data_IF_349405192385
#
_entry.id   IF_349405192385
#
_cell.length_a   1.000
_cell.length_b   1.000
_cell.length_c   1.000
_cell.angle_alpha   90.00
_cell.angle_beta   90.00
_cell.angle_gamma   90.00
#
_symmetry.space_group_name_H-M   'P 1'
#
loop_
_entity.id
_entity.type
_entity.pdbx_description
1 polymer ?
#
# COMPACT_ATOMS: atom_id res chain seq x y z
N UNK A 1 9.64 -30.52 -35.04
CA UNK A 1 9.52 -30.51 -33.59
C UNK A 1 10.40 -29.51 -32.44
N UNK A 2 11.78 -28.50 -32.90
CA UNK A 2 12.04 -27.91 -32.08
C UNK A 2 11.36 -26.89 -31.88
N UNK A 3 10.97 -26.37 -32.61
CA UNK A 3 9.73 -24.95 -32.71
C UNK A 3 8.82 -25.29 -31.47
N UNK A 4 8.07 -26.44 -31.50
CA UNK A 4 7.37 -26.26 -30.44
C UNK A 4 7.53 -26.25 -29.01
N UNK A 5 9.15 -26.54 -28.54
CA UNK A 5 9.62 -26.49 -27.39
C UNK A 5 10.21 -24.85 -27.33
N UNK A 6 10.37 -24.06 -28.63
CA UNK A 6 10.77 -22.80 -27.94
C UNK A 6 9.96 -22.02 -27.78
N UNK A 7 8.55 -22.60 -28.48
CA UNK A 7 7.06 -21.69 -28.45
C UNK A 7 6.74 -21.77 -26.94
N UNK A 8 6.87 -22.97 -26.15
CA UNK A 8 6.27 -23.62 -24.61
C UNK A 8 7.53 -22.70 -24.15
N UNK A 9 8.53 -22.74 -24.12
CA UNK A 9 9.72 -22.09 -23.54
C UNK A 9 9.66 -20.39 -23.67
N UNK A 10 8.93 -19.60 -24.33
CA UNK A 10 8.97 -18.21 -24.13
C UNK A 10 7.57 -18.12 -23.49
N UNK A 11 6.18 -18.98 -23.39
CA UNK A 11 5.32 -18.75 -22.91
C UNK A 11 5.49 -18.96 -21.15
N UNK A 12 6.55 -19.65 -21.06
CA UNK A 12 6.93 -20.33 -19.51
C UNK A 12 7.80 -19.02 -19.03
N UNK A 13 8.69 -18.50 -19.85
CA UNK A 13 9.30 -17.24 -19.47
C UNK A 13 8.01 -15.97 -19.35
N UNK A 14 7.30 -15.88 -20.01
CA UNK A 14 6.08 -14.76 -20.02
C UNK A 14 5.25 -14.76 -18.81
N UNK A 15 4.77 -15.98 -18.45
CA UNK A 15 4.15 -16.54 -17.01
C UNK A 15 4.20 -16.52 -15.87
N UNK A 16 6.46 -16.74 -15.71
CA UNK A 16 7.09 -15.86 -14.69
C UNK A 16 7.35 -14.84 -14.64
N UNK A 17 7.86 -14.35 -15.80
CA UNK A 17 7.50 -12.38 -15.29
C UNK A 17 6.65 -11.64 -15.14
N UNK A 18 5.50 -12.22 -15.84
CA UNK A 18 3.82 -11.83 -15.07
C UNK A 18 3.83 -11.86 -13.79
N UNK A 19 4.06 -12.80 -13.30
CA UNK A 19 4.24 -13.62 -11.70
C UNK A 19 4.67 -13.08 -10.73
N UNK A 20 6.05 -12.54 -11.14
CA UNK A 20 7.36 -11.62 -10.33
C UNK A 20 6.59 -10.15 -10.26
N UNK A 21 6.31 -9.67 -11.78
CA UNK A 21 6.06 -8.47 -11.90
C UNK A 21 5.09 -7.89 -10.92
N UNK A 22 3.78 -8.79 -11.08
CA UNK A 22 2.42 -8.71 -9.96
C UNK A 22 2.42 -8.57 -8.71
N UNK A 23 3.45 -9.70 -8.17
CA UNK A 23 3.68 -9.47 -6.67
C UNK A 23 4.58 -8.45 -6.24
N UNK A 24 5.54 -8.03 -6.88
CA UNK A 24 6.75 -6.69 -6.79
C UNK A 24 5.67 -4.88 -6.87
N UNK A 25 4.78 -5.23 -7.67
CA UNK A 25 3.59 -4.10 -8.05
C UNK A 25 2.64 -4.02 -6.98
N UNK A 26 2.55 -4.88 -6.47
CA UNK A 26 1.16 -5.23 -5.00
C UNK A 26 2.20 -4.89 -3.87
N UNK A 27 3.56 -4.89 -3.76
CA UNK A 27 4.22 -4.76 -2.77
C UNK A 27 4.77 -3.18 -2.65
N UNK A 28 4.70 -2.67 -4.02
CA UNK A 28 5.64 -1.67 -4.09
C UNK A 28 4.07 -0.02 -4.23
N UNK A 29 3.12 -0.48 -4.53
CA UNK A 29 1.84 0.02 -5.19
C UNK A 29 1.42 0.36 -3.34
N UNK A 30 1.46 -0.99 -2.70
CA UNK A 30 0.66 -0.70 -0.69
C UNK A 30 2.07 0.64 -0.27
N UNK A 31 3.39 0.17 -0.47
CA UNK A 31 4.22 1.20 0.45
C UNK A 31 3.90 2.46 0.03
N UNK A 32 3.51 2.59 -1.74
CA UNK A 32 3.10 3.82 -2.21
C UNK A 32 1.63 4.87 -1.35
N UNK A 33 0.93 3.51 -1.49
CA UNK A 33 -0.22 4.36 -1.14
C UNK A 33 -0.52 4.42 0.68
N UNK A 34 0.37 3.90 1.25
CA UNK A 34 0.72 3.75 2.71
C UNK A 34 1.39 5.32 2.66
N UNK A 35 2.43 5.41 2.31
CA UNK A 35 3.11 6.81 2.55
C UNK A 35 2.45 8.55 1.44
N UNK A 36 1.75 7.86 0.54
CA UNK A 36 0.85 9.02 0.51
C UNK A 36 -0.47 9.52 1.49
N UNK A 37 -1.22 8.19 1.47
CA UNK A 37 -2.53 8.50 2.88
C UNK A 37 -2.38 9.41 3.61
N UNK A 38 -0.67 8.82 4.75
CA UNK A 38 -0.41 9.43 5.89
C UNK A 38 -0.20 10.87 5.45
N UNK A 39 0.86 10.92 3.86
CA UNK A 39 0.91 12.98 3.84
C UNK A 39 -0.46 13.59 3.43
N UNK A 40 -1.05 12.67 2.84
CA UNK A 40 -2.20 13.43 2.29
C UNK A 40 -3.18 13.89 3.60
N UNK A 41 -3.42 13.14 4.74
CA UNK A 41 -4.08 12.99 6.13
C UNK A 41 -3.66 14.20 6.60
N UNK A 42 -2.56 14.59 6.62
CA UNK A 42 -1.67 15.51 7.27
C UNK A 42 -2.16 16.91 6.80
N UNK A 43 -1.76 16.84 5.13
CA UNK A 43 -1.92 18.36 4.50
C UNK A 43 -3.70 18.44 5.00
N UNK A 44 -4.40 17.92 4.35
CA UNK A 44 -5.95 17.80 4.74
C UNK A 44 -6.47 18.54 6.86
N UNK A 45 -5.63 17.94 7.42
CA UNK A 45 -5.59 18.32 8.67
C UNK A 45 -5.33 19.74 8.78
N UNK A 46 -3.80 20.43 8.66
CA UNK A 46 -3.50 21.95 8.23
C UNK A 46 -4.11 22.48 7.79
N UNK A 47 -5.06 22.21 6.65
CA UNK A 47 -5.35 23.37 5.68
C UNK A 47 -7.20 23.40 6.21
N UNK A 48 -7.69 22.13 6.29
CA UNK A 48 -9.41 22.37 7.39
C UNK A 48 -9.00 22.55 9.04
N UNK A 49 -8.05 22.31 9.35
CA UNK A 49 -8.37 22.44 11.20
C UNK A 49 -8.56 21.61 11.61
N UNK A 50 -9.41 20.36 10.42
CA UNK A 50 -10.43 19.14 11.58
C UNK A 50 -9.60 17.89 11.50
N UNK A 51 -9.56 17.47 12.54
CA UNK A 51 -9.11 16.04 12.13
C UNK A 51 -10.30 15.27 11.38
N UNK A 52 -10.17 14.54 10.07
CA UNK A 52 -11.11 13.77 9.11
C UNK A 52 -11.33 12.56 10.01
N UNK A 53 -9.98 12.03 10.95
CA UNK A 53 -9.92 10.91 12.08
C UNK A 53 -11.22 10.93 13.03
N UNK A 54 -11.21 12.03 13.85
CA UNK A 54 -11.69 12.48 14.95
C UNK A 54 -13.52 12.32 14.31
N UNK A 55 -13.45 12.99 12.95
CA UNK A 55 -15.08 13.12 12.17
C UNK A 55 -15.95 11.72 12.20
N UNK A 56 -14.99 10.90 11.91
CA UNK A 56 -15.21 9.83 11.05
C UNK A 56 -15.04 7.88 12.13
N UNK A 57 -15.52 8.28 13.58
CA UNK A 57 -15.48 7.56 14.52
C UNK A 57 -16.07 5.99 14.24
N UNK A 58 -16.67 5.94 13.34
CA UNK A 58 -17.68 4.36 13.19
C UNK A 58 -16.95 3.60 12.57
N UNK A 59 -15.79 3.77 11.86
CA UNK A 59 -14.74 3.03 11.24
C UNK A 59 -13.68 2.51 11.57
N UNK A 60 -12.90 3.36 12.41
CA UNK A 60 -11.46 3.48 12.53
C UNK A 60 -10.77 2.29 13.70
N UNK A 61 -12.03 1.04 14.13
CA UNK A 61 -11.13 0.01 14.78
C UNK A 61 -10.19 -1.01 14.08
N UNK A 62 -10.45 -0.89 12.73
CA UNK A 62 -9.66 -1.70 12.26
C UNK A 62 -8.31 -1.36 11.29
N UNK A 63 -7.45 -0.15 11.15
CA UNK A 63 -6.04 0.90 10.91
C UNK A 63 -4.96 0.22 12.38
N UNK A 64 -5.87 0.75 13.58
CA UNK A 64 -5.35 0.71 14.60
C UNK A 64 -3.85 -0.19 15.37
N UNK A 65 -4.43 -1.94 14.74
CA UNK A 65 -4.00 -3.17 14.75
C UNK A 65 -2.38 -3.13 14.33
N UNK A 66 -2.41 -1.98 13.59
CA UNK A 66 -0.36 -2.28 12.88
C UNK A 66 0.08 -1.04 13.22
N UNK A 67 -0.09 -0.27 14.18
CA UNK A 67 0.37 1.08 14.46
C UNK A 67 1.01 1.39 15.84
N UNK A 68 0.74 0.14 16.97
CA UNK A 68 1.39 0.02 18.04
C UNK A 68 3.11 -0.04 17.86
N UNK A 69 3.19 1.13 17.47
CA UNK A 69 4.63 1.60 17.61
C UNK A 69 4.85 3.26 17.22
N UNK A 70 5.35 3.66 18.77
CA UNK A 70 5.87 5.24 18.81
C UNK A 70 4.59 5.29 19.70
N UNK A 71 4.94 6.10 20.76
CA UNK A 71 4.35 6.89 22.28
C UNK A 71 4.05 8.04 21.62
N UNK A 72 3.16 8.76 21.90
CA UNK A 72 2.29 10.05 22.46
C UNK A 72 3.57 10.96 23.11
N UNK A 73 4.05 12.23 23.27
CA UNK A 73 4.47 12.85 24.20
C UNK A 73 3.63 14.56 23.76
N UNK A 74 3.15 14.73 25.04
CA UNK A 74 2.92 16.36 25.55
C UNK A 74 2.45 17.14 24.58
N UNK A 75 0.63 17.17 25.25
CA UNK A 75 0.09 18.58 25.90
C UNK A 75 0.91 19.23 26.81
N UNK A 76 1.56 20.33 26.90
CA UNK A 76 1.29 21.69 27.59
C UNK A 76 1.27 22.75 26.82
#
# INVERSE_FOLDING_TARGET
>A
MLYGYILIFYLVILLLGYSIGRRIGIEEGREKAINQTVIGLKIDYYNKKKCPICSSSKNLHKMRLNSEGIIPPTEL
#
